data_IF_937121783545
#
_entry.id   IF_937121783545
#
_cell.length_a   1.000
_cell.length_b   1.000
_cell.length_c   1.000
_cell.angle_alpha   90.00
_cell.angle_beta   90.00
_cell.angle_gamma   90.00
#
_symmetry.space_group_name_H-M   'P 1'
#
loop_
_entity.id
_entity.type
_entity.pdbx_description
1 polymer ?
#
# COMPACT_ATOMS: atom_id res chain seq x y z
N UNK A 1 0.27 29.46 -5.72
CA UNK A 1 0.08 28.91 -6.76
C UNK A 1 0.36 27.30 -6.86
N UNK A 2 -0.50 26.35 -6.71
CA UNK A 2 -0.29 24.75 -6.83
C UNK A 2 0.93 24.38 -6.33
N UNK A 3 -0.04 23.51 -5.61
CA UNK A 3 0.67 22.40 -4.45
C UNK A 3 0.82 21.42 -5.34
N UNK A 4 2.52 20.65 -5.27
CA UNK A 4 2.44 19.68 -5.83
C UNK A 4 2.63 18.32 -5.03
N UNK A 5 1.72 17.14 -5.54
CA UNK A 5 1.84 16.12 -4.97
C UNK A 5 2.68 14.97 -4.89
N UNK A 6 2.52 14.06 -3.90
CA UNK A 6 3.42 12.68 -3.83
C UNK A 6 2.23 11.82 -4.64
N UNK A 7 2.75 10.63 -5.12
CA UNK A 7 1.54 10.10 -5.68
C UNK A 7 2.85 8.26 -5.84
N UNK A 8 2.66 8.06 -4.88
CA UNK A 8 2.93 6.31 -4.96
C UNK A 8 1.15 6.04 -5.96
N UNK A 9 1.09 5.60 -7.56
CA UNK A 9 0.22 4.68 -7.64
C UNK A 9 0.77 3.15 -7.84
N UNK A 10 -0.31 2.84 -6.85
CA UNK A 10 -0.38 0.94 -7.14
C UNK A 10 -1.57 0.94 -8.40
N UNK A 11 -1.68 0.32 -9.41
CA UNK A 11 -2.87 -0.08 -10.37
C UNK A 11 -2.44 -1.85 -10.49
N UNK A 12 -3.49 -2.37 -9.41
CA UNK A 12 -3.59 -3.64 -9.37
C UNK A 12 -4.53 -3.83 -11.69
N UNK A 13 -4.03 -4.68 -11.74
CA UNK A 13 -5.08 -4.63 -13.43
C UNK A 13 -5.13 -6.22 -12.92
N UNK A 14 -6.49 -7.03 -13.05
CA UNK A 14 -6.10 -8.44 -13.19
C UNK A 14 -7.45 -9.02 -14.08
N UNK A 15 -6.83 -9.48 -15.34
CA UNK A 15 -7.74 -10.09 -16.19
C UNK A 15 -7.86 -11.85 -15.60
N UNK A 16 -9.45 -12.37 -15.52
CA UNK A 16 -9.26 -13.74 -16.05
C UNK A 16 -10.27 -14.11 -16.49
N UNK A 17 -9.60 -15.06 -17.27
CA UNK A 17 -11.09 -16.03 -18.04
C UNK A 17 -10.75 -17.10 -17.71
N UNK A 18 -12.11 -18.18 -17.70
CA UNK A 18 -11.70 -19.58 -17.63
C UNK A 18 -12.97 -20.36 -17.65
N UNK A 19 -12.97 -21.25 -18.70
CA UNK A 19 -14.01 -22.17 -18.83
C UNK A 19 -14.01 -23.46 -18.37
N UNK A 20 -15.03 -23.81 -17.65
CA UNK A 20 -15.14 -25.03 -16.77
C UNK A 20 -15.80 -26.20 -17.30
N UNK A 21 -15.49 -27.31 -17.34
CA UNK A 21 -15.79 -28.39 -17.91
C UNK A 21 -16.18 -29.48 -16.45
N UNK A 22 -17.59 -29.87 -16.02
CA UNK A 22 -17.58 -31.01 -15.76
C UNK A 22 -18.80 -32.38 -16.42
N UNK A 23 -17.77 -33.06 -16.16
CA UNK A 23 -18.62 -34.62 -16.57
C UNK A 23 -18.89 -35.48 -15.64
N UNK A 24 -20.16 -35.83 -15.30
CA UNK A 24 -20.43 -37.38 -14.06
C UNK A 24 -20.78 -37.81 -15.29
N UNK A 25 -20.16 -39.48 -15.43
CA UNK A 25 -21.26 -40.43 -15.60
C UNK A 25 -21.14 -41.42 -14.48
N UNK A 26 -22.61 -41.78 -14.63
CA UNK A 26 -22.90 -42.97 -13.39
C UNK A 26 -23.84 -42.34 -12.39
N UNK A 27 -25.05 -42.69 -11.89
CA UNK A 27 -25.70 -42.65 -10.72
C UNK A 27 -25.08 -42.04 -9.46
N UNK A 28 -24.62 -40.81 -9.12
CA UNK A 28 -23.78 -40.49 -8.31
C UNK A 28 -25.06 -39.30 -7.90
N UNK A 29 -25.20 -39.33 -6.63
CA UNK A 29 -25.77 -38.69 -5.38
C UNK A 29 -25.49 -37.55 -5.41
N UNK A 30 -25.22 -36.17 -5.63
CA UNK A 30 -24.41 -35.07 -5.40
C UNK A 30 -25.46 -33.86 -4.71
N UNK A 31 -26.00 -33.98 -3.43
CA UNK A 31 -26.61 -33.35 -2.78
C UNK A 31 -26.85 -31.60 -3.69
N UNK A 32 -27.50 -31.41 -4.68
CA UNK A 32 -27.62 -30.07 -5.46
C UNK A 32 -29.32 -29.96 -6.03
N UNK A 33 -30.42 -29.04 -5.39
CA UNK A 33 -31.55 -29.01 -5.39
C UNK A 33 -32.13 -29.66 -6.06
N UNK A 34 -33.31 -30.52 -5.87
CA UNK A 34 -34.43 -31.17 -6.24
C UNK A 34 -35.19 -30.44 -7.22
N UNK A 35 -34.85 -30.70 -8.35
CA UNK A 35 -35.65 -30.90 -9.60
C UNK A 35 -35.71 -31.71 -10.61
N UNK A 36 -36.75 -32.48 -10.64
CA UNK A 36 -37.21 -33.59 -11.07
C UNK A 36 -35.88 -33.54 -12.42
N UNK A 37 -34.81 -34.86 -12.58
CA UNK A 37 -34.40 -35.21 -13.74
C UNK A 37 -34.55 -35.69 -15.08
N UNK A 38 -35.29 -34.33 -15.82
CA UNK A 38 -35.92 -34.89 -17.03
C UNK A 38 -34.30 -34.00 -18.47
N UNK A 39 -33.70 -34.63 -18.93
CA UNK A 39 -33.04 -34.24 -20.13
C UNK A 39 -33.30 -32.39 -20.48
N UNK A 40 -33.16 -31.51 -19.77
CA UNK A 40 -33.62 -30.32 -19.95
C UNK A 40 -32.35 -29.57 -20.55
N UNK A 41 -32.23 -29.11 -21.32
CA UNK A 41 -30.63 -28.05 -21.51
C UNK A 41 -31.25 -27.13 -20.36
N UNK A 42 -30.48 -26.43 -19.55
CA UNK A 42 -30.39 -25.16 -19.29
C UNK A 42 -29.34 -23.91 -19.27
N UNK A 43 -30.15 -22.91 -19.32
CA UNK A 43 -28.90 -21.51 -19.27
C UNK A 43 -28.85 -20.81 -17.86
N UNK A 44 -27.75 -20.81 -17.15
CA UNK A 44 -28.29 -20.14 -16.26
C UNK A 44 -26.86 -19.08 -16.09
N UNK A 45 -27.22 -17.26 -15.76
CA UNK A 45 -26.23 -17.02 -15.39
C UNK A 45 -26.16 -16.06 -14.01
N UNK A 46 -24.92 -15.81 -13.28
CA UNK A 46 -24.92 -14.78 -11.96
C UNK A 46 -23.87 -14.32 -11.98
N UNK A 47 -23.95 -12.79 -11.74
CA UNK A 47 -23.09 -12.32 -11.18
C UNK A 47 -22.69 -12.22 -9.60
N UNK A 48 -21.08 -11.93 -9.36
CA UNK A 48 -20.26 -11.85 -8.06
C UNK A 48 -19.81 -10.80 -7.86
N UNK A 49 -19.39 -10.04 -6.99
CA UNK A 49 -18.21 -9.41 -6.88
C UNK A 49 -16.89 -9.48 -7.26
N UNK A 50 -16.73 -10.83 -6.36
CA UNK A 50 -15.12 -11.39 -6.29
C UNK A 50 -14.79 -12.67 -7.57
N UNK A 51 -15.90 -12.94 -7.97
CA UNK A 51 -15.56 -13.59 -9.45
C UNK A 51 -16.10 -13.49 -10.48
N UNK A 52 -16.64 -11.85 -10.74
CA UNK A 52 -17.44 -11.51 -11.83
C UNK A 52 -18.66 -11.95 -12.35
N UNK A 53 -18.59 -12.10 -13.89
CA UNK A 53 -19.61 -12.35 -14.29
C UNK A 53 -19.57 -13.79 -14.55
N UNK A 54 -20.54 -15.13 -14.35
CA UNK A 54 -20.60 -16.52 -14.68
C UNK A 54 -22.04 -16.52 -15.90
N UNK A 55 -21.34 -17.58 -16.52
CA UNK A 55 -22.52 -18.24 -17.69
C UNK A 55 -22.79 -19.61 -17.52
N UNK A 56 -23.42 -20.59 -17.20
CA UNK A 56 -23.40 -21.58 -16.99
C UNK A 56 -24.45 -22.43 -17.97
N UNK A 57 -23.97 -23.23 -19.10
CA UNK A 57 -24.65 -24.06 -20.02
C UNK A 57 -24.72 -25.75 -19.47
N UNK A 58 -25.85 -26.31 -19.48
CA UNK A 58 -25.55 -28.08 -19.05
C UNK A 58 -26.95 -28.55 -19.58
N UNK A 59 -26.55 -29.99 -19.88
CA UNK A 59 -27.59 -31.12 -19.61
C UNK A 59 -27.71 -32.11 -18.95
N UNK A 60 -28.50 -31.97 -17.96
CA UNK A 60 -28.93 -32.86 -16.96
C UNK A 60 -29.32 -34.70 -17.41
N UNK A 61 -29.09 -35.48 -17.56
CA UNK A 61 -29.63 -36.82 -17.69
C UNK A 61 -29.84 -37.61 -16.63
N UNK A 62 -29.75 -39.29 -16.94
CA UNK A 62 -29.92 -40.33 -15.97
C UNK A 62 -28.44 -40.61 -16.27
N UNK A 63 -28.07 -40.38 -17.28
CA UNK A 63 -26.55 -41.78 -17.30
C UNK A 63 -25.56 -40.54 -17.82
N UNK A 64 -25.30 -39.04 -18.07
CA UNK A 64 -24.23 -38.36 -18.58
C UNK A 64 -25.04 -36.72 -18.34
N UNK A 65 -24.40 -36.19 -16.97
CA UNK A 65 -24.30 -34.47 -16.59
C UNK A 65 -23.48 -33.92 -17.28
N UNK A 66 -23.74 -32.98 -18.03
CA UNK A 66 -22.72 -31.64 -18.37
C UNK A 66 -22.85 -30.66 -18.05
N UNK A 67 -21.81 -30.18 -17.27
CA UNK A 67 -22.13 -28.49 -17.14
C UNK A 67 -21.11 -27.77 -17.35
N UNK A 68 -21.01 -26.33 -18.32
CA UNK A 68 -20.13 -25.92 -18.60
C UNK A 68 -19.97 -24.64 -18.27
N UNK A 69 -19.01 -24.06 -17.60
CA UNK A 69 -19.35 -22.58 -16.80
C UNK A 69 -18.19 -21.70 -17.13
N UNK A 70 -18.55 -20.87 -17.56
CA UNK A 70 -17.73 -19.62 -18.31
C UNK A 70 -17.27 -18.50 -17.23
N UNK A 71 -16.33 -18.21 -16.74
CA UNK A 71 -16.32 -17.13 -15.64
C UNK A 71 -15.54 -16.00 -16.67
N UNK A 72 -15.89 -14.75 -16.53
CA UNK A 72 -14.87 -13.61 -16.47
C UNK A 72 -15.02 -12.58 -16.02
N UNK A 73 -13.88 -12.34 -15.02
CA UNK A 73 -14.00 -11.12 -14.11
C UNK A 73 -12.53 -9.97 -14.62
N UNK A 74 -12.82 -8.74 -14.78
CA UNK A 74 -11.83 -8.16 -14.47
C UNK A 74 -12.39 -6.67 -13.44
N UNK A 75 -10.54 -6.62 -13.24
CA UNK A 75 -10.52 -6.28 -11.81
C UNK A 75 -9.31 -4.88 -11.86
N UNK A 76 -9.55 -3.47 -11.66
CA UNK A 76 -8.92 -2.63 -11.90
C UNK A 76 -8.82 -1.66 -10.47
N UNK A 77 -7.87 -1.78 -9.45
CA UNK A 77 -7.94 -0.88 -8.70
C UNK A 77 -6.96 0.04 -8.62
N UNK A 78 -6.90 0.91 -7.57
CA UNK A 78 -6.38 2.28 -8.30
C UNK A 78 -5.79 2.90 -6.62
N UNK A 79 -4.64 2.65 -5.85
CA UNK A 79 -4.38 3.10 -4.93
C UNK A 79 -3.52 4.42 -4.95
N UNK A 80 -4.10 5.13 -4.49
CA UNK A 80 -2.41 6.89 -4.46
C UNK A 80 -2.52 6.78 -2.94
N UNK A 81 -1.31 6.84 -2.42
CA UNK A 81 -0.67 7.24 -1.66
C UNK A 81 -0.02 8.54 -1.35
N UNK A 82 -0.06 9.49 -0.55
CA UNK A 82 0.42 10.94 -0.74
C UNK A 82 0.92 11.28 0.59
N UNK A 83 2.40 11.34 0.70
CA UNK A 83 2.98 11.17 1.93
C UNK A 83 3.68 12.77 1.70
N UNK A 84 3.17 13.57 2.66
CA UNK A 84 4.12 14.85 2.56
C UNK A 84 4.75 15.51 4.27
N UNK A 85 5.93 15.32 4.41
CA UNK A 85 6.26 15.38 5.41
C UNK A 85 7.07 16.68 5.41
N UNK A 86 6.88 17.26 6.62
CA UNK A 86 8.13 18.52 6.42
C UNK A 86 8.61 18.80 7.56
N UNK A 87 9.82 19.18 7.43
CA UNK A 87 10.25 19.55 8.75
C UNK A 87 11.46 20.42 8.77
N UNK A 88 11.90 21.37 9.54
CA UNK A 88 12.24 22.41 9.68
C UNK A 88 13.75 22.07 10.81
N UNK A 89 14.57 22.58 10.12
CA UNK A 89 15.81 21.96 10.79
C UNK A 89 17.17 23.32 10.88
N UNK A 90 17.81 23.36 11.42
CA UNK A 90 19.00 24.43 11.46
C UNK A 90 19.53 24.19 10.62
N UNK A 91 20.80 24.77 9.91
CA UNK A 91 21.36 24.89 9.30
C UNK A 91 22.54 23.75 9.53
N UNK A 92 23.45 22.85 8.67
CA UNK A 92 24.46 21.66 9.42
C UNK A 92 23.86 20.18 10.02
N UNK A 93 22.67 20.90 10.80
CA UNK A 93 22.33 19.94 12.19
C UNK A 93 21.31 18.60 11.16
N UNK A 94 21.39 17.84 11.83
CA UNK A 94 20.81 16.67 10.91
C UNK A 94 19.40 16.28 12.09
N UNK A 95 18.53 16.06 10.79
CA UNK A 95 17.13 15.39 11.94
C UNK A 95 16.17 14.51 11.36
N UNK A 96 15.80 14.06 11.73
CA UNK A 96 14.68 12.90 11.43
C UNK A 96 13.15 12.75 11.81
N UNK A 97 12.66 12.18 10.91
CA UNK A 97 10.81 12.59 11.22
C UNK A 97 10.63 11.00 11.13
N UNK A 98 9.97 10.34 11.87
CA UNK A 98 9.35 8.81 11.38
C UNK A 98 8.04 8.95 11.92
N UNK A 99 7.16 8.23 10.96
CA UNK A 99 6.03 7.91 11.15
C UNK A 99 5.97 6.30 11.11
N UNK A 100 6.16 5.84 11.85
CA UNK A 100 6.39 4.05 11.87
C UNK A 100 4.63 3.59 12.46
N UNK A 101 4.85 2.59 12.24
CA UNK A 101 3.66 1.14 12.66
C UNK A 101 4.64 -0.09 12.75
N UNK A 102 3.81 -0.76 13.43
CA UNK A 102 4.64 -2.06 14.11
C UNK A 102 3.77 -3.34 13.63
N UNK A 103 4.17 -4.26 12.85
CA UNK A 103 2.92 -5.41 12.68
C UNK A 103 3.63 -6.49 13.10
N UNK A 104 3.10 -7.20 13.89
CA UNK A 104 3.37 -8.51 14.46
C UNK A 104 3.52 -9.45 13.57
N UNK A 105 4.36 -10.11 13.45
CA UNK A 105 4.33 -11.70 13.15
C UNK A 105 4.83 -12.61 13.55
N UNK A 106 4.68 -13.68 13.90
CA UNK A 106 5.22 -15.12 14.58
C UNK A 106 6.43 -16.13 13.75
N UNK A 107 7.20 -15.92 14.76
CA UNK A 107 8.44 -17.16 14.11
C UNK A 107 8.19 -18.42 14.75
N UNK A 108 8.13 -19.22 13.89
CA UNK A 108 8.03 -20.84 15.06
C UNK A 108 9.54 -21.26 14.93
N UNK A 109 10.07 -21.12 16.27
CA UNK A 109 11.21 -22.34 16.40
C UNK A 109 11.01 -23.51 16.65
N UNK A 110 11.97 -24.85 16.09
CA UNK A 110 11.68 -25.95 17.04
C UNK A 110 13.10 -26.73 17.72
N UNK A 111 12.86 -26.62 19.15
CA UNK A 111 14.18 -26.45 19.29
C UNK A 111 14.30 -28.24 19.60
N UNK A 112 15.86 -28.60 19.58
CA UNK A 112 16.32 -30.07 19.74
C UNK A 112 15.69 -30.73 20.47
N UNK A 113 14.88 -30.17 21.36
CA UNK A 113 14.07 -31.54 22.64
C UNK A 113 12.49 -31.62 21.98
N UNK A 114 12.22 -31.05 20.60
CA UNK A 114 10.72 -31.52 20.07
C UNK A 114 9.60 -30.48 20.43
N UNK A 115 10.22 -29.35 21.57
CA UNK A 115 9.26 -28.04 21.74
C UNK A 115 9.47 -27.58 20.91
N UNK A 116 8.16 -26.75 20.26
CA UNK A 116 8.12 -26.09 19.53
C UNK A 116 7.27 -24.50 20.43
N UNK A 117 8.80 -23.76 20.12
CA UNK A 117 8.30 -22.47 20.67
C UNK A 117 8.06 -21.43 19.69
N UNK A 118 6.72 -20.31 20.01
CA UNK A 118 6.02 -19.15 19.11
C UNK A 118 6.61 -17.89 19.52
N UNK A 119 7.35 -17.54 19.13
CA UNK A 119 8.22 -16.28 19.35
C UNK A 119 7.38 -14.81 18.24
N UNK A 120 6.41 -13.70 18.92
CA UNK A 120 5.86 -12.87 18.47
C UNK A 120 7.40 -11.73 18.28
N UNK A 121 7.72 -11.70 16.95
CA UNK A 121 8.07 -10.47 16.39
C UNK A 121 7.51 -9.26 15.71
N UNK A 122 7.80 -8.33 15.78
CA UNK A 122 7.44 -6.99 14.90
C UNK A 122 8.48 -6.80 13.98
N UNK A 123 7.79 -6.03 12.79
CA UNK A 123 8.49 -5.30 11.90
C UNK A 123 7.95 -4.08 12.02
N UNK A 124 9.02 -2.97 11.80
CA UNK A 124 7.91 -1.39 11.35
C UNK A 124 8.24 -1.57 9.72
N UNK A 125 7.26 -0.41 9.42
CA UNK A 125 6.61 0.04 8.05
C UNK A 125 6.03 1.49 8.53
N UNK A 126 6.22 2.05 7.39
CA UNK A 126 5.81 3.82 7.75
C UNK A 126 7.00 4.80 7.10
N UNK A 127 7.17 5.79 7.44
CA UNK A 127 7.62 6.86 6.81
C UNK A 127 8.65 7.17 7.73
N UNK A 128 9.81 7.34 7.05
CA UNK A 128 11.42 7.75 7.78
C UNK A 128 12.07 8.87 7.01
N UNK A 129 12.10 9.59 7.27
CA UNK A 129 13.17 10.98 6.72
C UNK A 129 14.22 11.57 7.73
N UNK A 130 15.39 11.22 6.92
CA UNK A 130 16.42 11.49 7.66
C UNK A 130 17.15 12.86 6.27
N UNK A 131 17.24 14.19 7.08
CA UNK A 131 18.15 15.06 6.44
C UNK A 131 18.90 16.57 7.17
N UNK A 132 20.09 16.01 6.49
CA UNK A 132 21.21 17.81 6.73
C UNK A 132 21.08 18.76 5.84
N UNK A 133 20.80 19.44 5.92
CA UNK A 133 20.89 20.87 5.10
C UNK A 133 22.07 21.85 5.29
N UNK A 134 22.35 22.03 3.83
CA UNK A 134 23.65 23.22 3.88
C UNK A 134 23.35 24.43 3.18
N UNK A 135 23.23 25.44 3.98
CA UNK A 135 22.71 26.79 3.20
C UNK A 135 24.11 27.67 2.77
N UNK A 136 24.32 27.49 1.22
CA UNK A 136 25.57 28.09 0.25
C UNK A 136 25.18 29.83 0.89
N UNK A 137 26.60 30.15 -0.04
CA UNK A 137 26.41 32.01 0.19
C UNK A 137 25.65 32.24 -1.47
N UNK A 138 25.26 31.68 -1.86
CA UNK A 138 24.41 32.03 -3.36
C UNK A 138 23.02 31.25 -3.35
N UNK A 139 22.51 31.32 -1.92
CA UNK A 139 21.33 30.89 -1.95
C UNK A 139 20.54 29.35 -2.18
N UNK A 140 21.24 28.52 -2.37
CA UNK A 140 21.07 27.32 -2.69
C UNK A 140 21.42 26.50 -1.22
N UNK A 141 20.42 25.31 -1.50
CA UNK A 141 20.92 24.48 -0.45
C UNK A 141 21.31 23.02 -0.70
N UNK A 142 22.72 23.25 -0.31
CA UNK A 142 22.84 21.73 -0.39
C UNK A 142 22.13 20.44 0.68
N UNK A 143 21.49 19.37 0.54
CA UNK A 143 21.06 18.68 1.58
C UNK A 143 21.27 17.32 1.16
N UNK A 144 21.43 16.85 2.16
CA UNK A 144 21.97 14.98 2.03
C UNK A 144 20.02 14.45 2.68
N UNK A 145 19.71 13.88 2.09
CA UNK A 145 18.01 13.62 2.29
C UNK A 145 18.34 11.61 2.30
N UNK A 146 18.06 11.30 3.57
CA UNK A 146 17.44 9.70 3.23
C UNK A 146 16.19 9.03 3.06
N UNK A 147 15.28 9.76 2.60
CA UNK A 147 13.46 9.23 2.79
C UNK A 147 13.38 7.42 2.85
N UNK A 148 12.66 6.86 3.19
CA UNK A 148 12.33 5.83 4.17
C UNK A 148 10.97 5.61 3.62
N UNK A 149 10.41 4.80 2.58
CA UNK A 149 8.91 3.95 3.06
C UNK A 149 8.56 3.12 2.96
N UNK A 150 7.80 2.96 3.95
CA UNK A 150 7.53 0.72 3.94
C UNK A 150 6.03 0.56 4.02
N UNK A 151 5.19 -0.19 3.45
CA UNK A 151 4.13 -0.73 3.50
C UNK A 151 4.13 -1.92 3.61
N UNK A 152 2.97 -2.40 4.35
CA UNK A 152 2.62 -4.15 4.34
C UNK A 152 1.70 -4.30 2.94
N UNK A 153 2.65 -5.36 2.24
CA UNK A 153 1.37 -5.74 0.85
C UNK A 153 1.22 -7.19 1.17
N UNK A 154 0.08 -7.73 0.95
CA UNK A 154 -0.65 -8.68 0.68
C UNK A 154 -0.94 -9.18 1.86
N UNK A 155 -1.90 -10.50 1.99
CA UNK A 155 -2.37 -10.58 3.31
C UNK A 155 -1.70 -12.16 3.95
N UNK A 156 -0.92 -11.88 3.52
CA UNK A 156 0.64 -13.25 3.82
C UNK A 156 0.72 -13.23 5.56
N UNK A 157 1.06 -14.51 5.67
CA UNK A 157 1.26 -14.58 7.06
C UNK A 157 2.64 -15.86 7.41
N UNK A 158 4.13 -15.25 7.40
CA UNK A 158 4.35 -13.83 7.46
C UNK A 158 4.09 -12.32 6.94
N UNK A 159 3.67 -11.20 7.06
CA UNK A 159 3.74 -10.35 6.00
C UNK A 159 4.50 -9.57 5.48
N UNK A 160 4.48 -9.65 4.22
CA UNK A 160 5.27 -9.22 3.57
C UNK A 160 5.07 -7.73 3.62
N UNK A 161 6.54 -6.88 3.62
CA UNK A 161 6.85 -5.60 3.54
C UNK A 161 7.54 -5.04 2.40
N UNK A 162 7.13 -3.72 1.68
CA UNK A 162 7.77 -3.37 0.52
C UNK A 162 8.27 -2.28 0.89
N UNK A 163 9.94 -1.99 0.91
CA UNK A 163 10.67 -0.67 1.40
C UNK A 163 11.13 -0.37 0.04
N UNK A 164 11.23 0.70 0.00
CA UNK A 164 11.63 1.96 -1.25
C UNK A 164 12.55 3.37 -0.11
N UNK A 165 13.78 2.75 -0.37
CA UNK A 165 14.96 4.16 0.08
C UNK A 165 15.37 4.47 -0.66
N UNK A 166 15.87 5.97 -0.73
CA UNK A 166 16.70 6.66 -1.61
C UNK A 166 18.26 7.08 -0.31
N UNK A 167 19.46 7.17 -0.91
CA UNK A 167 20.52 8.55 -0.35
C UNK A 167 21.26 9.12 -1.65
N UNK A 168 20.55 10.04 -1.09
CA UNK A 168 21.23 11.24 -2.16
C UNK A 168 21.34 12.49 -1.50
N UNK A 169 22.46 13.06 -2.42
CA UNK A 169 22.96 14.61 -2.12
C UNK A 169 22.73 15.71 -3.29
N UNK A 170 21.87 16.50 -2.93
CA UNK A 170 21.49 17.45 -3.87
C UNK A 170 21.45 18.71 -3.48
N UNK A 171 21.90 19.52 -4.63
CA UNK A 171 22.46 21.09 -4.59
C UNK A 171 20.91 21.73 -5.05
N UNK A 172 20.21 22.27 -4.47
CA UNK A 172 18.75 22.52 -4.93
C UNK A 172 18.38 24.10 -4.20
N UNK A 173 18.28 25.09 -5.30
CA UNK A 173 17.51 26.87 -4.92
C UNK A 173 16.88 26.18 -3.99
N UNK A 174 16.92 27.66 -2.89
CA UNK A 174 15.71 28.25 -2.21
C UNK A 174 13.88 27.97 -3.24
N UNK A 175 13.37 27.57 -2.67
CA UNK A 175 11.78 27.10 -2.82
C UNK A 175 11.76 27.02 -4.45
N UNK A 176 12.74 26.04 -4.72
CA UNK A 176 12.63 25.58 -5.95
C UNK A 176 12.55 23.95 -5.90
N UNK A 177 11.53 23.09 -6.84
CA UNK A 177 11.30 21.82 -6.39
C UNK A 177 12.39 21.15 -7.41
N UNK A 178 12.88 20.35 -7.15
CA UNK A 178 13.58 19.30 -7.60
C UNK A 178 13.06 17.36 -7.98
N UNK A 179 13.60 17.27 -8.60
CA UNK A 179 13.19 15.36 -8.74
C UNK A 179 14.21 15.07 -8.11
N UNK A 180 14.20 14.25 -7.42
CA UNK A 180 15.41 13.38 -6.59
C UNK A 180 15.78 11.62 -7.15
N UNK A 181 14.59 11.33 -7.50
CA UNK A 181 15.06 10.12 -8.33
C UNK A 181 13.39 9.79 -8.57
N UNK A 182 12.90 8.74 -9.14
CA UNK A 182 11.89 7.84 -9.24
C UNK A 182 12.32 6.35 -10.08
N UNK A 183 11.42 5.28 -9.75
CA UNK A 183 11.31 4.06 -9.70
C UNK A 183 10.16 3.55 -9.97
N UNK A 184 9.91 2.97 -11.51
CA UNK A 184 8.66 2.41 -11.89
C UNK A 184 9.24 0.91 -11.80
N UNK A 185 7.82 0.31 -11.50
CA UNK A 185 8.17 -1.36 -11.32
C UNK A 185 6.77 -1.57 -12.48
N UNK A 186 7.16 -2.31 -13.13
CA UNK A 186 6.25 -3.52 -14.08
C UNK A 186 6.30 -4.95 -14.12
N UNK A 187 5.18 -5.55 -13.05
CA UNK A 187 5.39 -7.17 -13.28
C UNK A 187 3.84 -7.36 -13.96
N UNK A 188 4.45 -8.48 -14.44
CA UNK A 188 3.40 -9.26 -15.51
C UNK A 188 3.23 -10.96 -15.01
N UNK A 189 2.57 -10.81 -14.48
CA UNK A 189 2.42 -12.78 -13.89
C UNK A 189 0.88 -13.28 -15.19
N UNK A 190 1.55 -14.48 -15.63
CA UNK A 190 0.54 -15.25 -16.84
C UNK A 190 0.39 -16.86 -16.35
N UNK A 191 -0.42 -16.95 -15.69
CA UNK A 191 -1.20 -18.16 -15.14
C UNK A 191 -2.17 -18.62 -16.13
N UNK A 192 -1.85 -20.14 -16.59
CA UNK A 192 -2.41 -21.21 -18.21
C UNK A 192 -2.72 -22.16 -17.25
N UNK A 193 -3.82 -22.48 -16.99
CA UNK A 193 -4.14 -23.34 -16.83
C UNK A 193 -4.92 -24.16 -18.07
N UNK A 194 -4.73 -25.48 -18.31
CA UNK A 194 -5.63 -26.41 -19.63
C UNK A 194 -5.07 -27.77 -19.51
N UNK A 195 -6.65 -28.32 -20.36
CA UNK A 195 -7.14 -29.22 -20.48
C UNK A 195 -6.14 -30.19 -21.29
N UNK A 196 -5.16 -31.49 -20.45
CA UNK A 196 -4.21 -32.16 -21.71
C UNK A 196 -5.11 -32.45 -22.68
N UNK A 197 -4.30 -32.25 -24.10
CA UNK A 197 -5.03 -32.91 -25.60
C UNK A 197 -6.45 -31.86 -25.70
N UNK A 198 -7.03 -31.41 -25.27
CA UNK A 198 -8.14 -30.51 -25.34
C UNK A 198 -7.67 -28.72 -25.43
N UNK A 199 -6.58 -28.92 -25.06
CA UNK A 199 -6.04 -27.36 -24.67
C UNK A 199 -5.55 -26.82 -25.52
N UNK A 200 -5.15 -27.45 -26.64
CA UNK A 200 -3.88 -27.37 -28.08
C UNK A 200 -4.50 -27.40 -29.36
N UNK A 201 -5.47 -27.70 -29.43
CA UNK A 201 -6.35 -27.66 -30.54
C UNK A 201 -6.40 -25.81 -31.52
N UNK A 202 -6.17 -26.25 -32.36
CA UNK A 202 -5.84 -24.75 -33.23
C UNK A 202 -7.74 -24.43 -33.55
N UNK A 203 -8.27 -23.26 -33.05
CA UNK A 203 -9.31 -22.35 -33.08
C UNK A 203 -10.39 -22.80 -31.85
N UNK A 204 -10.43 -24.02 -31.39
CA UNK A 204 -11.19 -24.89 -30.55
C UNK A 204 -10.55 -24.87 -28.68
N UNK A 205 -8.94 -24.60 -28.96
CA UNK A 205 -8.37 -24.91 -27.29
C UNK A 205 -8.52 -23.69 -26.27
N UNK A 206 -8.94 -22.48 -26.58
CA UNK A 206 -9.85 -21.72 -25.63
C UNK A 206 -10.98 -21.85 -24.96
N UNK A 207 -11.68 -23.18 -25.41
CA UNK A 207 -12.37 -23.58 -24.21
C UNK A 207 -12.33 -24.86 -23.45
N UNK A 208 -10.82 -24.61 -23.37
CA UNK A 208 -10.45 -25.95 -22.59
C UNK A 208 -9.32 -25.61 -22.09
N UNK A 209 -8.76 -24.05 -21.93
CA UNK A 209 -7.97 -23.32 -20.93
C UNK A 209 -8.33 -22.48 -20.47
N UNK A 210 -7.72 -21.74 -19.16
CA UNK A 210 -8.09 -20.83 -18.26
C UNK A 210 -6.56 -20.15 -18.19
N UNK A 211 -6.58 -19.15 -18.68
CA UNK A 211 -5.95 -17.60 -18.44
C UNK A 211 -5.91 -16.73 -17.83
N UNK A 212 -5.27 -16.33 -16.52
CA UNK A 212 -5.30 -15.28 -16.22
C UNK A 212 -4.35 -14.69 -15.98
N UNK A 213 -3.96 -13.18 -16.10
CA UNK A 213 -3.09 -12.15 -16.60
C UNK A 213 -3.58 -11.39 -15.35
N UNK A 214 -2.51 -10.88 -14.56
CA UNK A 214 -1.82 -9.83 -13.69
C UNK A 214 -0.74 -8.84 -13.65
N UNK A 215 -1.07 -7.87 -13.50
CA UNK A 215 -0.45 -6.78 -14.43
C UNK A 215 -0.37 -5.54 -13.34
N UNK A 216 1.14 -5.58 -12.71
CA UNK A 216 1.27 -4.48 -11.58
C UNK A 216 2.23 -3.57 -11.78
N UNK A 217 1.10 -2.44 -11.74
CA UNK A 217 2.31 -1.02 -11.99
C UNK A 217 2.32 -0.79 -10.59
N UNK A 218 3.52 -0.25 -10.64
CA UNK A 218 4.05 0.38 -8.98
C UNK A 218 5.24 1.59 -9.75
N UNK A 219 4.83 3.19 -9.47
CA UNK A 219 5.54 4.53 -9.59
C UNK A 219 6.18 4.78 -8.42
N UNK A 220 7.30 5.24 -7.98
CA UNK A 220 7.82 5.91 -6.80
C UNK A 220 8.69 7.31 -7.64
N UNK A 221 8.02 8.38 -7.52
CA UNK A 221 8.18 9.85 -7.62
C UNK A 221 8.74 10.45 -6.53
N UNK A 222 10.67 11.04 -6.14
CA UNK A 222 10.17 11.68 -5.38
C UNK A 222 11.14 13.41 -5.25
N UNK A 223 10.34 14.13 -5.01
CA UNK A 223 10.34 15.98 -4.66
C UNK A 223 10.62 16.25 -3.73
N UNK A 224 11.56 17.04 -4.09
CA UNK A 224 11.81 18.16 -2.50
C UNK A 224 11.89 19.75 -2.78
N UNK A 225 11.51 20.34 -2.10
CA UNK A 225 11.80 21.83 -2.04
C UNK A 225 11.91 22.45 -0.87
N UNK A 226 13.16 23.06 -0.81
CA UNK A 226 13.93 23.58 -0.01
C UNK A 226 13.41 25.03 0.45
N UNK A 227 13.11 25.51 1.79
CA UNK A 227 12.91 26.54 1.81
C UNK A 227 13.82 27.34 2.93
N UNK A 228 14.53 28.37 3.09
CA UNK A 228 15.04 28.74 4.07
C UNK A 228 14.41 30.30 4.59
N UNK A 229 14.38 29.95 5.71
CA UNK A 229 14.30 30.70 6.91
C UNK A 229 15.12 31.68 7.58
N UNK A 230 15.17 32.90 7.35
CA UNK A 230 15.89 33.25 7.52
C UNK A 230 15.64 34.54 8.78
N UNK A 231 14.46 34.76 8.70
CA UNK A 231 13.61 35.48 10.25
C UNK A 231 12.32 34.46 10.03
N UNK A 232 12.29 33.89 11.31
CA UNK A 232 11.20 33.33 11.95
C UNK A 232 10.38 34.59 12.16
N UNK A 233 9.31 34.89 10.86
CA UNK A 233 8.22 36.60 11.31
C UNK A 233 7.58 35.70 12.29
N UNK A 234 7.27 35.72 13.53
CA UNK A 234 6.50 35.22 14.44
C UNK A 234 4.91 35.85 13.84
N UNK A 235 3.89 35.18 13.39
CA UNK A 235 2.72 35.99 13.23
C UNK A 235 2.29 37.15 14.32
N UNK A 236 1.28 37.72 14.10
CA UNK A 236 0.41 38.68 14.88
C UNK A 236 0.16 37.90 15.99
N UNK A 237 -0.52 36.52 15.73
CA UNK A 237 -0.95 35.61 17.05
C UNK A 237 -0.09 35.53 17.85
N UNK A 238 1.50 34.80 17.43
CA UNK A 238 2.33 34.48 17.97
C UNK A 238 3.00 35.34 19.03
N UNK A 239 3.30 36.35 18.36
CA UNK A 239 3.65 37.65 19.38
C UNK A 239 2.70 38.05 20.31
N UNK A 240 1.47 38.50 20.06
CA UNK A 240 0.54 38.40 20.89
C UNK A 240 0.47 37.34 22.04
N UNK A 241 0.73 36.00 21.61
CA UNK A 241 0.93 35.38 23.08
C UNK A 241 2.11 35.14 23.80
N UNK A 242 3.23 35.38 23.15
CA UNK A 242 4.54 35.65 23.88
C UNK A 242 4.21 37.31 24.54
N UNK A 243 3.35 38.01 24.15
CA UNK A 243 3.41 39.43 25.18
C UNK A 243 2.54 38.86 26.01
N UNK A 244 1.35 38.45 25.88
CA UNK A 244 0.42 37.61 27.20
C UNK A 244 1.49 36.95 27.67
N UNK A 245 2.38 36.37 27.52
CA UNK A 245 3.28 35.64 28.47
C UNK A 245 4.18 36.06 29.49
N UNK A 246 4.03 37.83 29.48
CA UNK A 246 4.97 38.40 30.40
C UNK A 246 4.02 37.69 32.05
N UNK A 247 4.84 37.18 32.65
CA UNK A 247 4.46 36.23 33.75
C UNK A 247 4.83 37.21 34.99
N UNK A 248 3.38 37.76 35.58
CA UNK A 248 3.18 38.91 36.39
C UNK A 248 3.36 37.49 38.07
N UNK A 249 4.69 37.64 37.81
CA UNK A 249 4.76 37.39 39.14
C UNK A 249 3.76 37.32 40.70
N UNK A 250 3.59 36.51 41.54
CA UNK A 250 3.09 37.10 42.65
C UNK A 250 3.53 38.25 43.21
N UNK A 251 2.66 39.53 43.22
CA UNK A 251 3.76 40.75 43.72
C UNK A 251 3.95 40.31 45.17
N UNK A 252 5.14 40.35 45.97
CA UNK A 252 5.55 40.39 47.57
C UNK A 252 4.02 41.03 48.21
N UNK A 253 3.72 40.15 48.85
CA UNK A 253 3.05 40.45 49.96
C UNK A 253 3.72 41.23 50.93
N UNK A 254 3.82 42.22 51.18
CA UNK A 254 4.48 43.08 52.29
C UNK A 254 3.48 42.86 53.40
N UNK A 255 4.28 42.10 54.31
CA UNK A 255 3.52 41.49 55.67
C UNK A 255 4.07 43.06 56.44
N UNK A 256 3.01 43.39 57.18
CA UNK A 256 2.39 44.25 58.07
C UNK A 256 3.70 44.63 59.15
N UNK A 257 4.46 43.27 59.15
CA UNK A 257 5.87 42.88 60.25
C UNK A 257 6.44 43.79 59.80
N UNK A 258 6.92 44.25 59.12
CA UNK A 258 8.39 45.09 58.58
C UNK A 258 8.10 46.39 58.77
N UNK A 259 7.54 47.42 58.81
CA UNK A 259 6.89 48.85 58.96
C UNK A 259 7.10 49.31 60.68
N UNK A 260 7.20 48.24 61.54
CA UNK A 260 7.36 48.54 62.78
C UNK A 260 9.05 48.74 63.31
N UNK A 261 9.99 49.15 62.37
CA UNK A 261 11.40 49.17 62.75
C UNK A 261 11.90 50.37 61.69
N UNK A 262 11.24 51.92 61.89
CA UNK A 262 11.90 52.69 62.01
C UNK A 262 11.40 54.37 62.18
#
# INVERSE_FOLDING_TARGET
RNSTERTSVTVPDSTSFGVGMDTTVGDSTSTRETTTRTSTPFVAGSYDELTGGSIRFGILNDTLDIDIALNILHEQDFAKLLANPRIMVLDNETATFEIIREIPYTERTTTSAGSDTQTVQFKEVGVKLKVTPHVTRDSMVRLHIQPEFGVRVGSDSPPAVDTRKLDTIALVKDNHTVVLGGLRKNETTQDTWKVPLFGDIPLLGGLFRSETESIEISELVIFITPRIIAQPVLSETERQQLEVTEFSGPKPVSTWIETSKK
#
